data_IF_306132432776
#
_entry.id   IF_306132432776
#
_cell.length_a   1.000
_cell.length_b   1.000
_cell.length_c   1.000
_cell.angle_alpha   90.00
_cell.angle_beta   90.00
_cell.angle_gamma   90.00
#
_symmetry.space_group_name_H-M   'P 1'
#
loop_
_entity.id
_entity.type
_entity.pdbx_description
1 polymer ?
#
# COMPACT_ATOMS: atom_id res chain seq x y z
N UNK A 1 -4.72 17.54 14.33
CA UNK A 1 -4.03 16.76 15.87
C UNK A 1 -2.73 15.56 15.11
N UNK A 2 -3.56 15.09 14.17
CA UNK A 2 -2.48 13.38 14.41
C UNK A 2 -1.67 13.89 13.39
N UNK A 3 -1.52 14.82 12.71
CA UNK A 3 -0.37 15.10 11.89
C UNK A 3 0.43 15.98 12.96
N UNK A 4 0.17 16.33 13.74
CA UNK A 4 1.32 17.50 14.19
C UNK A 4 1.76 16.25 15.42
N UNK A 5 0.97 15.45 16.22
CA UNK A 5 2.10 14.16 16.71
C UNK A 5 3.30 13.42 16.00
N UNK A 6 2.93 13.09 14.61
CA UNK A 6 3.80 12.26 13.78
C UNK A 6 5.10 13.19 13.59
N UNK A 7 4.71 14.57 13.95
CA UNK A 7 5.56 15.92 13.35
C UNK A 7 6.71 16.06 14.64
N UNK A 8 5.85 15.79 15.64
CA UNK A 8 6.33 16.11 16.81
C UNK A 8 7.36 14.36 17.22
N UNK A 9 7.00 13.85 16.66
CA UNK A 9 8.20 12.35 16.51
C UNK A 9 8.65 12.35 15.72
N UNK A 10 8.99 13.02 14.84
CA UNK A 10 10.68 13.41 13.79
C UNK A 10 10.48 12.34 12.64
N UNK A 11 8.53 12.25 12.27
CA UNK A 11 8.99 11.05 10.74
C UNK A 11 9.28 11.76 9.77
N UNK A 12 10.04 11.14 9.05
CA UNK A 12 10.65 11.58 7.73
C UNK A 12 9.21 11.94 6.70
N UNK A 13 8.43 10.48 6.85
CA UNK A 13 7.61 10.31 5.89
C UNK A 13 5.87 10.43 6.22
N UNK A 14 5.01 10.85 5.27
CA UNK A 14 3.71 11.24 6.40
C UNK A 14 2.95 10.07 5.00
N UNK A 15 2.09 9.13 5.56
CA UNK A 15 1.11 8.65 4.30
C UNK A 15 0.31 8.68 4.61
N UNK A 16 -0.66 9.15 3.30
CA UNK A 16 -1.78 9.71 2.99
C UNK A 16 -2.45 8.46 2.36
N UNK A 17 -2.75 7.35 2.94
CA UNK A 17 -3.47 5.72 2.50
C UNK A 17 -4.74 5.79 2.52
N UNK A 18 -5.62 5.79 1.32
CA UNK A 18 -6.67 5.28 0.87
C UNK A 18 -7.15 4.20 0.13
N UNK A 19 -8.48 4.07 0.13
CA UNK A 19 -8.64 2.86 -0.98
C UNK A 19 -8.98 3.91 -2.18
N UNK A 20 -9.05 5.06 -2.66
CA UNK A 20 -9.32 5.80 -3.56
C UNK A 20 -8.60 7.38 -3.04
N UNK A 21 -7.43 7.41 -3.88
CA UNK A 21 -6.54 8.46 -3.81
C UNK A 21 -7.10 9.91 -4.48
N UNK A 22 -7.46 9.82 -5.74
CA UNK A 22 -8.10 10.38 -6.45
C UNK A 22 -9.65 11.65 -5.73
N UNK A 23 -9.50 11.86 -4.61
CA UNK A 23 -10.37 12.62 -4.25
C UNK A 23 -10.03 14.02 -3.86
N UNK A 24 -11.02 14.81 -3.54
CA UNK A 24 -10.75 16.43 -2.95
C UNK A 24 -10.72 16.41 -1.57
N UNK A 25 -10.80 15.32 -0.54
CA UNK A 25 -10.46 14.84 0.34
C UNK A 25 -8.91 15.19 0.90
N UNK A 26 -8.28 13.79 0.24
CA UNK A 26 -6.98 13.18 -0.15
C UNK A 26 -6.21 14.61 -0.16
N UNK A 27 -6.31 15.49 -1.26
CA UNK A 27 -5.69 16.93 -1.78
C UNK A 27 -5.88 18.14 -0.83
N UNK A 28 -7.18 17.83 0.28
CA UNK A 28 -6.94 18.94 1.31
C UNK A 28 -5.66 18.40 2.31
N UNK A 29 -5.93 17.09 2.49
CA UNK A 29 -5.04 16.49 3.41
C UNK A 29 -3.67 16.73 3.03
N UNK A 30 -3.14 16.77 2.03
CA UNK A 30 -1.80 16.95 1.42
C UNK A 30 -1.42 18.54 1.68
N UNK A 31 -2.54 19.37 0.81
CA UNK A 31 -2.21 20.73 1.06
C UNK A 31 -2.08 20.97 2.83
N UNK A 32 -2.90 21.11 3.97
CA UNK A 32 -2.58 20.73 4.68
C UNK A 32 -1.26 20.36 5.56
N UNK A 33 -0.63 19.13 5.22
CA UNK A 33 0.39 18.58 5.43
C UNK A 33 1.42 19.83 5.01
N UNK A 34 1.83 20.17 4.04
CA UNK A 34 2.87 20.80 2.92
C UNK A 34 2.70 22.27 3.92
N UNK A 35 1.22 23.08 4.14
CA UNK A 35 1.09 24.14 4.95
C UNK A 35 2.10 23.86 6.29
N UNK A 36 1.82 23.09 6.78
CA UNK A 36 2.50 22.69 8.66
C UNK A 36 3.33 22.53 8.10
N UNK A 37 4.10 21.82 7.47
CA UNK A 37 5.72 21.44 7.22
C UNK A 37 6.12 21.00 5.92
N UNK A 38 6.66 21.53 5.12
CA UNK A 38 7.17 22.37 3.42
C UNK A 38 8.05 20.92 3.29
N UNK A 39 8.93 20.69 4.38
CA UNK A 39 9.82 19.95 4.55
C UNK A 39 9.60 18.32 4.51
N UNK A 40 8.70 17.79 5.10
CA UNK A 40 7.67 16.32 5.21
C UNK A 40 7.75 15.95 3.82
N UNK A 41 7.88 14.80 3.44
CA UNK A 41 7.59 13.72 2.45
C UNK A 41 6.42 13.34 2.68
N UNK A 42 5.68 13.71 1.86
CA UNK A 42 4.21 13.14 1.64
C UNK A 42 4.16 12.49 0.43
N UNK A 43 4.00 10.68 0.86
CA UNK A 43 2.91 9.80 0.02
C UNK A 43 2.16 9.86 -0.06
N UNK A 44 0.80 9.48 -1.27
CA UNK A 44 -0.50 9.82 -1.47
C UNK A 44 -0.53 8.79 -2.16
N UNK A 45 -2.00 7.94 -1.98
CA UNK A 45 -2.80 6.60 -2.67
C UNK A 45 -4.12 6.69 -1.74
N UNK A 46 -4.26 5.24 -2.44
CA UNK A 46 -3.70 4.76 -3.38
C UNK A 46 -4.77 5.23 -5.18
N UNK A 47 -3.82 5.31 -6.33
CA UNK A 47 -4.21 5.68 -7.34
C UNK A 47 -4.37 4.40 -8.40
N UNK A 48 -4.34 4.31 -9.63
CA UNK A 48 -4.21 3.25 -10.59
C UNK A 48 -4.13 4.25 -11.76
N UNK A 49 -4.39 5.87 -12.12
CA UNK A 49 -4.03 6.31 -13.32
C UNK A 49 -3.33 7.14 -13.41
N UNK A 50 -3.14 7.88 -14.81
CA UNK A 50 -2.00 8.68 -14.87
C UNK A 50 -2.77 10.14 -14.13
N UNK A 51 -3.95 9.99 -14.61
CA UNK A 51 -4.85 11.62 -14.53
C UNK A 51 -4.94 11.67 -12.73
N UNK A 52 -4.79 10.70 -12.04
CA UNK A 52 -4.76 11.11 -10.36
C UNK A 52 -3.36 11.13 -9.58
N UNK A 53 -2.55 10.94 -10.47
CA UNK A 53 -1.01 10.89 -10.27
C UNK A 53 -0.75 12.03 -10.52
N UNK A 54 -0.97 13.14 -11.50
CA UNK A 54 -1.12 14.71 -12.06
C UNK A 54 -2.06 15.31 -10.84
N UNK A 55 -2.66 14.85 -10.32
CA UNK A 55 -3.98 15.18 -9.80
C UNK A 55 -2.88 15.33 -8.13
N UNK A 56 -2.81 14.46 -7.72
CA UNK A 56 -1.82 14.27 -6.68
C UNK A 56 -0.88 14.95 -6.17
N UNK A 57 0.10 15.23 -7.62
CA UNK A 57 1.24 15.92 -7.98
C UNK A 57 1.13 17.22 -7.31
N UNK A 58 0.39 17.38 -8.05
CA UNK A 58 -0.19 19.44 -8.64
C UNK A 58 -0.67 19.52 -6.96
N UNK A 59 -1.07 18.50 -6.19
CA UNK A 59 -1.47 18.89 -4.52
C UNK A 59 -0.60 19.04 -3.84
N UNK A 60 0.95 18.69 -4.45
CA UNK A 60 2.07 18.28 -3.36
C UNK A 60 2.22 16.83 -2.82
N UNK A 61 2.18 15.92 -3.20
CA UNK A 61 2.78 14.61 -3.07
C UNK A 61 3.99 14.54 -3.45
N UNK A 62 5.18 14.33 -2.80
CA UNK A 62 6.01 13.87 -3.18
C UNK A 62 6.54 12.68 -3.64
N UNK A 63 5.47 11.55 -3.55
CA UNK A 63 5.37 9.86 -3.89
C UNK A 63 3.75 9.79 -3.84
N UNK A 64 3.55 9.05 -5.01
CA UNK A 64 2.24 8.39 -5.69
C UNK A 64 2.57 6.72 -5.15
N UNK A 65 1.45 6.25 -4.47
CA UNK A 65 0.98 4.96 -4.34
C UNK A 65 0.10 4.42 -5.16
N UNK A 66 0.58 3.41 -5.69
CA UNK A 66 -0.04 3.05 -7.24
C UNK A 66 -0.19 1.72 -7.05
N UNK A 67 -1.60 1.05 -7.03
CA UNK A 67 -2.49 -0.09 -6.98
C UNK A 67 -3.82 -0.46 -6.31
N UNK A 68 -4.74 -0.97 -7.27
CA UNK A 68 -6.05 -0.79 -7.00
C UNK A 68 -6.16 -2.30 -7.36
N UNK A 69 -6.43 -3.29 -5.97
CA UNK A 69 -6.68 -4.35 -5.82
C UNK A 69 -5.81 -5.48 -6.03
N UNK A 70 -4.64 -5.28 -6.09
CA UNK A 70 -3.14 -6.05 -6.78
C UNK A 70 -2.98 -7.25 -5.25
N UNK A 71 -3.04 -6.88 -4.06
CA UNK A 71 -2.86 -7.38 -2.70
C UNK A 71 -3.62 -8.85 -2.85
N UNK A 72 -2.66 -10.00 -2.30
CA UNK A 72 -3.09 -10.74 -2.14
C UNK A 72 -4.80 -11.39 -1.66
N UNK A 73 -4.84 -10.45 -0.59
CA UNK A 73 -5.90 -10.82 -0.11
C UNK A 73 -6.83 -9.33 -0.04
N UNK A 74 -6.60 -8.53 -0.94
CA UNK A 74 -7.76 -7.53 -1.19
C UNK A 74 -8.94 -8.21 -2.52
N UNK A 75 -10.12 -7.79 -2.07
CA UNK A 75 -11.27 -8.40 -2.48
C UNK A 75 -11.84 -7.25 -3.32
N UNK A 76 -10.89 -5.90 -3.17
CA UNK A 76 -11.90 -4.64 -4.05
C UNK A 76 -12.36 -5.16 -5.28
N UNK A 77 -11.47 -5.81 -6.45
CA UNK A 77 -12.00 -6.15 -7.43
C UNK A 77 -12.94 -7.08 -7.63
N UNK A 78 -13.32 -8.16 -6.93
CA UNK A 78 -14.55 -9.02 -6.55
C UNK A 78 -15.32 -7.87 -6.15
N UNK A 79 -15.50 -7.25 -5.00
CA UNK A 79 -16.56 -6.44 -4.28
C UNK A 79 -17.14 -5.63 -5.30
N UNK A 80 -16.52 -4.54 -5.51
CA UNK A 80 -16.58 -2.99 -6.25
C UNK A 80 -16.78 -2.94 -8.37
N UNK A 81 -15.90 -4.59 -8.70
CA UNK A 81 -15.55 -4.73 -10.06
C UNK A 81 -14.46 -3.11 -10.19
N UNK A 82 -13.81 -2.89 -9.37
CA UNK A 82 -12.60 -1.22 -9.72
C UNK A 82 -11.02 -2.60 -9.72
N UNK A 83 -10.44 -1.99 -10.69
CA UNK A 83 -9.13 -2.39 -10.62
C UNK A 83 -8.06 -2.32 -12.02
N UNK A 84 -7.20 -2.12 -11.61
CA UNK A 84 -6.06 -2.09 -12.93
C UNK A 84 -5.31 -2.78 -12.93
N UNK A 85 -4.43 -3.55 -13.78
CA UNK A 85 -3.53 -4.04 -13.98
C UNK A 85 -2.53 -4.08 -13.21
N UNK A 86 -1.51 -4.09 -12.97
CA UNK A 86 -0.54 -3.53 -11.65
C UNK A 86 0.49 -3.24 -12.79
N UNK A 87 1.39 -3.62 -13.77
CA UNK A 87 2.07 -2.90 -14.05
C UNK A 87 1.49 -2.05 -15.82
N UNK A 88 0.41 -1.82 -16.25
CA UNK A 88 -0.51 -1.62 -17.23
C UNK A 88 -0.50 -0.02 -15.75
N UNK A 89 -1.31 0.25 -14.83
CA UNK A 89 -0.70 1.41 -13.53
C UNK A 89 0.10 1.82 -13.34
N UNK A 90 1.05 1.34 -13.03
CA UNK A 90 2.67 1.82 -13.30
C UNK A 90 2.98 2.27 -13.98
N UNK A 91 2.74 2.11 -15.54
CA UNK A 91 3.21 2.60 -17.10
C UNK A 91 2.55 4.02 -17.24
N UNK A 92 1.27 3.74 -17.53
CA UNK A 92 0.39 4.94 -17.30
C UNK A 92 0.39 6.34 -16.39
N UNK A 93 0.96 5.64 -14.90
CA UNK A 93 1.40 6.67 -13.87
C UNK A 93 2.87 7.26 -14.07
N UNK A 94 3.50 6.73 -14.83
CA UNK A 94 5.09 6.75 -15.05
C UNK A 94 5.30 7.85 -16.44
N UNK A 95 4.29 7.32 -17.79
CA UNK A 95 3.93 8.36 -18.81
C UNK A 95 3.60 9.53 -18.14
N UNK A 96 2.29 9.75 -17.19
CA UNK A 96 1.59 10.91 -16.51
C UNK A 96 3.15 11.87 -16.30
N UNK A 97 3.85 11.48 -15.06
CA UNK A 97 4.05 11.87 -14.41
C UNK A 97 5.85 12.11 -14.94
N UNK A 98 6.04 11.81 -15.90
CA UNK A 98 7.48 12.29 -16.82
C UNK A 98 8.33 13.66 -16.50
N UNK A 99 7.57 14.60 -16.40
CA UNK A 99 8.27 15.90 -16.09
C UNK A 99 7.99 16.32 -14.61
N UNK A 100 7.47 15.49 -14.15
CA UNK A 100 7.40 15.86 -12.46
C UNK A 100 8.36 15.29 -11.67
N UNK A 101 8.66 15.68 -10.75
CA UNK A 101 9.58 14.99 -9.45
C UNK A 101 9.13 13.87 -8.63
N UNK A 102 7.91 14.02 -9.16
CA UNK A 102 7.42 12.94 -7.89
C UNK A 102 7.45 11.67 -8.05
N UNK A 103 7.78 10.65 -7.35
CA UNK A 103 8.40 9.41 -6.89
C UNK A 103 7.06 8.32 -7.02
N UNK A 104 7.35 6.97 -7.60
CA UNK A 104 6.30 5.91 -7.40
C UNK A 104 6.33 5.05 -6.79
N UNK A 105 6.05 4.91 -6.28
CA UNK A 105 5.72 3.22 -5.38
C UNK A 105 4.65 2.12 -5.66
N UNK A 106 5.05 0.68 -6.37
CA UNK A 106 4.09 -0.06 -6.82
C UNK A 106 3.52 -1.01 -5.63
N UNK A 107 2.69 -0.29 -5.16
CA UNK A 107 1.90 -1.58 -4.18
C UNK A 107 0.94 -2.47 -4.91
N UNK A 108 1.50 -3.78 -4.38
CA UNK A 108 0.95 -5.07 -4.15
C UNK A 108 0.98 -6.07 -5.08
N UNK A 109 0.58 -7.07 -5.51
CA UNK A 109 1.28 -8.03 -6.59
C UNK A 109 2.24 -8.59 -6.56
N UNK A 110 3.22 -8.16 -5.82
CA UNK A 110 4.71 -8.48 -5.76
C UNK A 110 4.74 -10.01 -4.83
N UNK A 111 4.87 -11.45 -5.69
CA UNK A 111 5.02 -12.15 -5.60
C UNK A 111 6.72 -13.04 -5.67
N UNK A 112 7.39 -12.99 -6.35
CA UNK A 112 8.86 -13.08 -6.18
C UNK A 112 9.24 -11.96 -6.86
N UNK A 113 10.81 -12.17 -7.13
CA UNK A 113 11.78 -10.95 -7.16
C UNK A 113 11.69 -10.67 -8.63
N UNK A 114 11.03 -11.41 -9.21
CA UNK A 114 11.01 -10.71 -11.02
C UNK A 114 9.61 -10.21 -10.65
N UNK A 115 9.28 -9.87 -10.21
CA UNK A 115 8.06 -9.07 -10.41
C UNK A 115 8.23 -7.03 -9.61
N UNK A 116 9.53 -7.72 -8.56
CA UNK A 116 10.08 -6.56 -8.29
C UNK A 116 10.94 -5.86 -9.57
N UNK A 117 11.53 -6.41 -10.48
CA UNK A 117 12.10 -6.23 -11.31
C UNK A 117 11.26 -5.59 -12.78
N UNK A 118 9.92 -6.03 -13.07
CA UNK A 118 9.30 -5.43 -13.93
C UNK A 118 8.33 -4.00 -13.32
N UNK A 119 8.42 -4.20 -12.14
CA UNK A 119 7.30 -3.09 -11.62
C UNK A 119 8.61 -1.84 -11.95
N UNK A 120 9.81 -2.01 -11.42
CA UNK A 120 10.64 -1.26 -11.29
C UNK A 120 11.53 -0.51 -13.28
N UNK A 121 11.31 -1.79 -13.76
CA UNK A 121 11.54 -1.56 -15.13
C UNK A 121 10.31 -0.29 -15.96
N UNK A 122 9.30 -0.96 -15.47
CA UNK A 122 8.20 -0.11 -15.65
C UNK A 122 8.08 1.31 -15.19
N UNK A 123 8.97 1.75 -14.37
CA UNK A 123 8.79 2.98 -13.62
C UNK A 123 8.49 3.55 -12.14
N UNK A 124 8.37 2.34 -11.30
CA UNK A 124 8.54 2.34 -10.12
C UNK A 124 9.61 2.43 -9.53
N UNK A 125 10.21 3.63 -8.53
CA UNK A 125 11.21 4.35 -7.93
C UNK A 125 11.32 3.03 -6.69
N UNK A 126 10.13 2.75 -6.11
CA UNK A 126 10.44 1.64 -5.11
C UNK A 126 8.68 0.81 -5.31
N UNK A 127 8.78 -0.47 -4.09
CA UNK A 127 7.78 -1.62 -4.08
C UNK A 127 7.32 -1.42 -3.06
N UNK A 128 6.06 -1.63 -2.75
CA UNK A 128 5.52 -2.47 -1.17
C UNK A 128 4.83 -3.55 -1.23
N UNK A 129 5.64 -4.10 -0.38
CA UNK A 129 4.56 -5.74 -0.45
C UNK A 129 4.38 -6.23 0.95
N UNK A 130 3.14 -6.69 0.86
CA UNK A 130 2.49 -7.33 1.85
C UNK A 130 2.66 -8.86 2.26
N UNK A 131 2.19 -9.57 1.13
CA UNK A 131 1.91 -11.01 1.95
C UNK A 131 3.32 -11.78 2.14
N UNK A 132 3.92 -11.61 1.27
CA UNK A 132 5.80 -11.86 1.87
C UNK A 132 6.47 -11.86 2.84
N UNK A 133 6.30 -10.52 3.31
CA UNK A 133 6.96 -10.13 5.04
C UNK A 133 5.86 -10.44 6.20
N UNK A 134 4.42 -10.73 5.68
CA UNK A 134 3.49 -11.45 6.85
C UNK A 134 4.01 -12.28 7.31
N UNK A 135 4.67 -13.14 6.90
CA UNK A 135 4.99 -14.64 7.71
C UNK A 135 5.95 -13.92 8.20
N UNK A 136 6.91 -13.06 7.96
CA UNK A 136 8.21 -12.85 9.06
C UNK A 136 8.39 -13.28 10.48
N UNK A 137 9.29 -12.86 11.05
CA UNK A 137 9.23 -13.06 12.52
C UNK A 137 8.94 -11.93 13.10
N UNK A 138 9.31 -10.62 12.17
CA UNK A 138 9.62 -9.34 12.65
C UNK A 138 8.09 -8.97 12.19
N UNK A 139 6.90 -9.34 11.53
CA UNK A 139 5.73 -9.08 11.04
C UNK A 139 5.00 -9.11 12.42
N UNK A 140 3.52 -8.26 13.06
CA UNK A 140 2.82 -8.75 13.96
C UNK A 140 2.05 -9.76 14.01
N UNK A 141 2.01 -10.58 15.08
CA UNK A 141 0.78 -11.23 15.41
C UNK A 141 1.80 -12.67 16.03
N UNK A 142 1.03 -13.33 16.39
CA UNK A 142 1.49 -15.19 17.09
C UNK A 142 1.83 -15.85 16.10
N UNK A 143 2.50 -16.28 16.47
CA UNK A 143 3.28 -17.89 15.32
C UNK A 143 2.36 -18.76 16.38
N UNK A 144 1.87 -20.03 15.35
CA UNK A 144 1.15 -21.05 15.19
C UNK A 144 1.17 -22.49 14.73
N UNK A 145 1.02 -23.39 15.24
CA UNK A 145 1.47 -24.33 14.26
C UNK A 145 -0.27 -25.26 14.03
N UNK A 146 -0.05 -25.43 12.69
CA UNK A 146 -1.32 -26.28 11.57
C UNK A 146 -0.78 -27.01 10.92
N UNK A 147 -1.59 -28.16 10.54
CA UNK A 147 -0.92 -29.62 9.72
C UNK A 147 0.52 -29.86 10.10
N UNK A 148 1.08 -29.39 11.23
CA UNK A 148 2.40 -30.07 11.46
C UNK A 148 3.58 -28.69 10.73
N UNK A 149 3.28 -27.70 10.46
CA UNK A 149 3.70 -26.28 9.88
C UNK A 149 3.17 -25.02 10.95
N UNK A 150 3.91 -24.37 10.65
CA UNK A 150 4.12 -22.72 11.17
C UNK A 150 3.69 -21.96 10.40
N UNK A 151 2.58 -21.10 11.36
CA UNK A 151 1.86 -20.09 10.89
C UNK A 151 1.31 -18.92 11.65
N UNK A 152 1.13 -17.50 10.52
CA UNK A 152 0.74 -16.41 10.92
C UNK A 152 -0.52 -16.09 11.01
N UNK A 153 -1.22 -15.30 11.23
CA UNK A 153 -2.38 -14.76 11.05
C UNK A 153 -2.47 -13.48 9.92
N UNK A 154 -2.73 -13.39 9.07
CA UNK A 154 -2.64 -12.28 8.45
C UNK A 154 -3.76 -11.86 7.52
N UNK A 155 -4.10 -10.45 7.85
CA UNK A 155 -5.88 -9.67 7.47
C UNK A 155 -5.36 -8.44 6.65
N UNK A 156 -6.28 -8.34 5.69
CA UNK A 156 -6.77 -7.44 4.63
C UNK A 156 -6.42 -6.39 5.75
N UNK A 157 -6.31 -4.93 5.13
CA UNK A 157 -7.36 -3.41 5.36
C UNK A 157 -8.58 -3.78 5.31
N UNK A 158 -8.71 -4.41 4.22
CA UNK A 158 -10.65 -4.02 4.18
C UNK A 158 -10.86 -4.83 4.26
N UNK A 159 -10.84 -5.98 5.38
CA UNK A 159 -11.30 -7.39 6.06
C UNK A 159 -12.21 -6.36 7.10
N UNK A 160 -13.38 -7.54 7.21
CA UNK A 160 -14.68 -7.00 8.50
C UNK A 160 -13.88 -6.70 9.65
N UNK A 161 -12.65 -7.36 10.30
CA UNK A 161 -11.96 -7.06 11.46
C UNK A 161 -11.23 -6.13 11.62
N UNK A 162 -10.44 -5.90 10.02
CA UNK A 162 -9.65 -4.72 10.20
C UNK A 162 -10.17 -3.50 10.41
N UNK A 163 -11.74 -3.56 9.56
CA UNK A 163 -12.19 -1.82 9.41
C UNK A 163 -12.93 -2.09 11.01
N UNK A 164 -13.45 -2.78 11.98
CA UNK A 164 -14.14 -3.01 13.07
C UNK A 164 -12.97 -2.11 14.32
N UNK A 165 -11.71 -2.83 13.99
CA UNK A 165 -10.76 -1.93 14.53
C UNK A 165 -10.06 -0.42 14.06
N UNK A 166 -10.48 -0.29 13.01
CA UNK A 166 -9.90 1.14 12.89
C UNK A 166 -9.71 1.68 11.41
N UNK A 167 -9.27 0.82 10.36
CA UNK A 167 -9.12 1.00 8.81
C UNK A 167 -10.76 1.52 7.87
N UNK A 168 -11.79 1.29 9.02
CA UNK A 168 -12.61 1.54 7.66
C UNK A 168 -12.93 3.07 7.27
N UNK A 169 -12.32 3.79 7.70
CA UNK A 169 -11.92 5.71 7.15
C UNK A 169 -11.24 5.54 5.84
N UNK A 170 -10.38 3.88 5.82
CA UNK A 170 -9.66 4.01 4.64
C UNK A 170 -10.09 3.76 3.51
N UNK A 171 -11.89 3.03 3.85
CA UNK A 171 -12.62 2.66 2.46
C UNK A 171 -13.64 3.67 2.68
N UNK A 172 -13.50 4.89 2.98
CA UNK A 172 -14.71 5.86 2.84
C UNK A 172 -15.93 5.56 4.09
N UNK A 173 -15.86 4.39 4.92
CA UNK A 173 -16.67 3.87 5.83
C UNK A 173 -16.52 4.46 6.85
N UNK A 174 -18.03 4.77 8.13
CA UNK A 174 -17.82 5.48 9.27
C UNK A 174 -17.69 4.27 9.73
N UNK A 175 -17.05 4.18 11.41
CA UNK A 175 -16.77 3.23 12.48
C UNK A 175 -18.03 2.67 12.80
N UNK A 176 -18.49 1.71 13.03
CA UNK A 176 -19.73 0.64 13.56
C UNK A 176 -19.60 -0.14 14.19
N UNK A 177 -20.31 0.01 15.48
CA UNK A 177 -20.42 -1.37 16.59
C UNK A 177 -20.75 -2.52 15.71
N UNK A 178 -21.58 -2.39 14.55
CA UNK A 178 -22.35 -3.61 13.98
C UNK A 178 -21.53 -3.99 13.07
N UNK A 179 -20.30 -5.16 13.18
CA UNK A 179 -19.44 -5.67 11.90
C UNK A 179 -20.65 -5.68 10.78
N UNK A 180 -21.57 -6.23 10.79
CA UNK A 180 -22.42 -6.76 9.82
C UNK A 180 -22.45 -5.24 8.87
N UNK A 181 -23.18 -4.50 9.17
CA UNK A 181 -22.86 -3.05 8.84
C UNK A 181 -21.70 -2.54 7.42
N UNK A 182 -20.31 -3.27 7.68
CA UNK A 182 -18.94 -2.89 6.55
C UNK A 182 -19.09 -3.80 5.77
N UNK A 183 -18.97 -3.49 4.48
CA UNK A 183 -18.77 -4.11 2.89
C UNK A 183 -17.41 -4.43 3.03
N UNK A 184 -16.93 -5.53 3.44
CA UNK A 184 -15.37 -5.84 3.57
C UNK A 184 -14.97 -5.84 1.88
N UNK A 185 -13.69 -5.22 1.54
CA UNK A 185 -12.82 -5.59 0.28
C UNK A 185 -11.54 -5.96 0.73
N UNK A 186 -11.51 -7.33 1.59
CA UNK A 186 -10.86 -7.76 2.04
C UNK A 186 -10.90 -9.01 2.80
N UNK A 187 -10.15 -9.94 2.47
CA UNK A 187 -10.09 -10.99 3.65
C UNK A 187 -9.52 -11.26 4.44
N UNK A 188 -9.10 -12.63 5.99
CA UNK A 188 -8.44 -12.82 6.87
C UNK A 188 -8.27 -14.30 6.36
N UNK A 189 -6.82 -14.50 7.10
CA UNK A 189 -6.33 -15.67 6.43
C UNK A 189 -4.99 -15.99 6.78
N UNK A 190 -4.35 -16.76 6.56
CA UNK A 190 -3.26 -17.32 7.17
C UNK A 190 -2.50 -17.40 6.40
N UNK A 191 -0.42 -17.37 6.66
CA UNK A 191 0.65 -17.36 6.17
C UNK A 191 1.56 -18.18 6.59
N UNK A 192 2.36 -19.05 5.54
CA UNK A 192 3.04 -19.54 6.46
C UNK A 192 4.05 -19.06 7.00
N UNK A 193 4.75 -19.27 8.32
CA UNK A 193 5.97 -18.92 9.33
C UNK A 193 6.94 -18.64 7.81
N UNK A 194 7.78 -17.41 8.13
CA UNK A 194 9.11 -17.86 6.47
C UNK A 194 10.47 -17.87 7.47
N UNK A 195 10.32 -17.40 8.75
CA UNK A 195 11.70 -16.92 9.62
C UNK A 195 11.71 -15.58 9.54
N UNK A 196 13.36 -15.20 9.73
CA UNK A 196 13.14 -13.44 9.87
C UNK A 196 13.13 -13.01 8.59
N UNK A 197 12.99 -11.64 8.29
CA UNK A 197 12.61 -10.70 7.08
C UNK A 197 13.91 -11.02 6.29
N UNK A 198 15.02 -10.85 6.78
CA UNK A 198 16.63 -10.85 6.01
C UNK A 198 16.72 -11.57 5.23
N UNK A 199 16.52 -12.71 5.55
CA UNK A 199 16.40 -14.07 4.55
C UNK A 199 15.87 -13.96 3.05
N UNK A 200 14.35 -13.42 3.66
CA UNK A 200 13.54 -13.19 2.11
C UNK A 200 14.04 -11.75 1.35
N UNK A 201 14.20 -10.60 1.84
CA UNK A 201 14.81 -9.38 1.16
C UNK A 201 16.05 -9.78 0.62
N UNK A 202 16.85 -10.87 1.18
CA UNK A 202 18.32 -11.11 0.36
C UNK A 202 18.12 -11.95 -1.41
N UNK A 203 16.93 -12.79 -1.06
CA UNK A 203 16.59 -13.29 -1.86
C UNK A 203 16.00 -12.26 -2.88
N UNK A 204 14.54 -11.72 -2.32
CA UNK A 204 14.35 -10.31 -3.01
C UNK A 204 15.43 -9.78 -4.25
N UNK A 205 16.50 -9.22 -3.34
CA UNK A 205 17.84 -8.02 -3.51
C UNK A 205 18.61 -9.25 -4.67
N UNK A 206 18.89 -10.62 -4.29
CA UNK A 206 19.16 -11.46 -5.73
C UNK A 206 18.49 -11.47 -6.74
N UNK A 207 17.35 -11.83 -6.54
CA UNK A 207 16.71 -11.91 -8.33
C UNK A 207 16.78 -10.74 -8.68
N UNK A 208 16.57 -9.80 -7.98
CA UNK A 208 16.79 -8.11 -8.84
C UNK A 208 18.17 -8.17 -9.35
N UNK A 209 19.42 -8.07 -8.54
CA UNK A 209 20.68 -7.81 -9.51
C UNK A 209 20.67 -8.93 -10.28
N UNK A 210 20.12 -10.28 -10.53
CA UNK A 210 20.19 -11.04 -11.76
C UNK A 210 19.70 -10.64 -12.62
N UNK A 211 18.39 -9.48 -12.49
CA UNK A 211 17.44 -9.33 -13.95
C UNK A 211 18.36 -7.81 -14.57
N UNK A 212 19.61 -6.88 -13.97
CA UNK A 212 19.98 -6.04 -13.50
C UNK A 212 21.44 -6.50 -14.83
#
# INVERSE_FOLDING_TARGET
DRVYKLLESKVDLIVVDTAHGHTKKVLTIINKIKKISKKTIVCAGNIATGKAAKFLADSGADIVKVGMGPGSICTTRLVTGIGVPQLSAVLDVKKALKNYKTKIISDGGIKFSGDIAKAIAAGADAVMIGSLFAGTEESPGKIFKHKGKLYKKFRGMGSAGAMSTGSADRYFQKKNKDISKYVPEGVEGIVQFKGPVNKIIYQLIGGLKSSM
#
